data_IF_341192390423
#
_entry.id   IF_341192390423
#
_cell.length_a   1.000
_cell.length_b   1.000
_cell.length_c   1.000
_cell.angle_alpha   90.00
_cell.angle_beta   90.00
_cell.angle_gamma   90.00
#
_symmetry.space_group_name_H-M   'P 1'
#
loop_
_entity.id
_entity.type
_entity.pdbx_description
1 polymer ?
#
# COMPACT_ATOMS: atom_id res chain seq x y z
N UNK A 1 -6.94 23.98 -18.94
CA UNK A 1 -6.94 22.55 -18.16
C UNK A 1 -7.15 21.77 -16.65
N UNK A 2 -7.58 23.24 -15.98
CA UNK A 2 -8.13 23.26 -14.38
C UNK A 2 -9.47 22.59 -14.45
N UNK A 3 -10.48 22.69 -15.51
CA UNK A 3 -11.73 22.63 -15.41
C UNK A 3 -12.23 20.85 -15.03
N UNK A 4 -11.36 20.24 -15.83
CA UNK A 4 -11.36 18.18 -15.83
C UNK A 4 -11.01 18.28 -14.35
N UNK A 5 -9.76 18.22 -14.15
CA UNK A 5 -10.00 17.50 -12.50
C UNK A 5 -10.31 18.32 -11.47
N UNK A 6 -11.24 19.44 -11.87
CA UNK A 6 -11.83 19.78 -11.20
C UNK A 6 -13.58 19.14 -10.49
N UNK A 7 -13.79 18.69 -12.05
CA UNK A 7 -14.74 18.53 -12.40
C UNK A 7 -15.02 16.61 -11.74
N UNK A 8 -13.58 16.32 -12.00
CA UNK A 8 -13.54 14.92 -11.20
C UNK A 8 -13.50 14.85 -9.79
N UNK A 9 -12.76 15.67 -9.09
CA UNK A 9 -13.10 16.05 -7.75
C UNK A 9 -14.34 15.93 -7.13
N UNK A 10 -14.99 16.92 -8.16
CA UNK A 10 -16.96 17.04 -7.54
C UNK A 10 -17.42 15.82 -7.47
N UNK A 11 -17.22 14.71 -8.40
CA UNK A 11 -17.68 13.38 -8.73
C UNK A 11 -16.82 12.50 -8.05
N UNK A 12 -15.94 12.77 -7.44
CA UNK A 12 -14.90 12.02 -6.61
C UNK A 12 -15.61 11.94 -5.44
N UNK A 13 -15.65 13.50 -4.95
CA UNK A 13 -16.19 13.06 -3.15
C UNK A 13 -17.71 12.98 -3.10
N UNK A 14 -18.21 13.41 -4.32
CA UNK A 14 -19.79 12.59 -4.33
C UNK A 14 -20.06 11.27 -4.31
N UNK A 15 -19.08 10.26 -4.86
CA UNK A 15 -19.20 9.24 -4.85
C UNK A 15 -18.40 8.42 -3.63
N UNK A 16 -17.95 8.68 -3.10
CA UNK A 16 -17.16 7.83 -2.05
C UNK A 16 -17.21 9.24 -0.81
N UNK A 17 -17.49 10.45 -0.34
CA UNK A 17 -18.19 10.91 0.75
C UNK A 17 -19.38 11.55 0.65
N UNK A 18 -20.10 11.38 -0.37
CA UNK A 18 -21.80 11.66 -0.06
C UNK A 18 -21.94 13.13 -0.02
N UNK A 19 -20.16 14.16 0.11
CA UNK A 19 -20.28 15.45 0.25
C UNK A 19 -19.89 16.12 -1.09
N UNK A 20 -20.65 17.78 -1.22
CA UNK A 20 -19.75 18.07 -2.20
C UNK A 20 -18.43 18.51 -1.96
N UNK A 21 -17.90 19.43 -2.73
CA UNK A 21 -16.40 19.79 -2.98
C UNK A 21 -15.99 20.93 -1.81
N UNK A 22 -17.29 21.95 -1.79
CA UNK A 22 -16.93 22.88 -0.31
C UNK A 22 -17.43 22.41 0.58
N UNK A 23 -17.54 21.18 0.87
CA UNK A 23 -17.79 21.00 2.46
C UNK A 23 -16.58 20.10 2.66
N UNK A 24 -15.75 19.51 1.49
CA UNK A 24 -14.95 19.04 2.05
C UNK A 24 -13.48 19.82 2.77
N UNK A 25 -12.95 18.76 4.49
CA UNK A 25 -11.93 19.16 4.78
C UNK A 25 -10.51 19.57 3.69
N UNK A 26 -9.28 19.61 4.41
CA UNK A 26 -8.04 19.71 3.59
C UNK A 26 -7.72 18.24 2.87
N UNK A 27 -7.59 18.01 3.80
CA UNK A 27 -7.08 16.59 4.32
C UNK A 27 -8.27 15.58 2.74
N UNK A 28 -8.95 15.22 3.11
CA UNK A 28 -10.47 14.75 2.07
C UNK A 28 -9.75 15.36 0.88
N UNK A 29 -9.78 16.49 0.36
CA UNK A 29 -9.13 17.29 -0.30
C UNK A 29 -7.72 16.66 -1.45
N UNK A 30 -7.00 16.46 -0.35
CA UNK A 30 -5.80 15.84 -0.88
C UNK A 30 -5.91 14.52 -0.83
N UNK A 31 -6.35 13.80 -0.34
CA UNK A 31 -6.10 12.33 -0.34
C UNK A 31 -7.30 12.12 -1.98
N UNK A 32 -8.32 12.52 -2.17
CA UNK A 32 -9.35 12.51 -3.22
C UNK A 32 -8.40 13.09 -4.35
N UNK A 33 -7.65 14.01 -4.27
CA UNK A 33 -6.57 14.38 -5.05
C UNK A 33 -5.34 13.66 -5.61
N UNK A 34 -4.92 12.88 -4.50
CA UNK A 34 -4.16 12.10 -4.80
C UNK A 34 -3.91 11.03 -5.39
N UNK A 35 -6.33 10.31 -5.61
CA UNK A 35 -6.11 9.10 -5.94
C UNK A 35 -6.38 9.29 -7.29
N UNK A 36 -7.16 10.67 -7.76
CA UNK A 36 -7.44 10.77 -9.04
C UNK A 36 -6.29 11.04 -10.12
N UNK A 37 -5.12 11.24 -9.21
CA UNK A 37 -3.93 11.82 -9.98
C UNK A 37 -3.34 10.56 -10.17
N UNK A 38 -3.26 9.76 -9.01
CA UNK A 38 -2.63 8.49 -9.44
C UNK A 38 -3.24 7.42 -10.39
N UNK A 39 -4.47 7.39 -10.37
CA UNK A 39 -5.04 6.08 -10.71
C UNK A 39 -5.09 6.56 -12.82
N UNK A 40 -4.79 8.32 -13.17
CA UNK A 40 -4.52 8.42 -14.30
C UNK A 40 -2.97 7.72 -15.00
N UNK A 41 -2.16 7.34 -13.84
CA UNK A 41 -0.56 6.80 -14.10
C UNK A 41 -0.75 5.92 -13.73
N UNK A 42 -1.06 5.11 -13.51
CA UNK A 42 -1.24 3.89 -12.79
C UNK A 42 -2.21 2.57 -14.76
N UNK A 43 -2.68 3.14 -15.12
CA UNK A 43 -3.52 2.60 -15.89
C UNK A 43 -2.42 2.87 -17.58
N UNK A 44 -1.54 3.92 -17.59
CA UNK A 44 -0.69 4.46 -18.24
C UNK A 44 0.61 3.18 -17.89
N UNK A 45 1.08 2.85 -16.58
CA UNK A 45 2.64 2.38 -16.37
C UNK A 45 2.26 0.90 -16.95
N UNK A 46 0.89 0.09 -16.82
CA UNK A 46 0.69 -1.26 -16.55
C UNK A 46 0.67 -1.76 -17.63
N UNK A 47 0.41 -1.18 -19.03
CA UNK A 47 0.74 -1.74 -20.59
C UNK A 47 2.54 -1.75 -20.87
N UNK A 48 3.09 -1.06 -20.04
CA UNK A 48 4.85 -1.00 -20.49
C UNK A 48 5.12 -2.65 -19.57
N UNK A 49 4.88 -3.14 -18.96
CA UNK A 49 5.59 -4.10 -18.29
C UNK A 49 5.20 -5.64 -18.67
N UNK A 50 4.28 -5.99 -20.04
CA UNK A 50 3.63 -7.06 -19.88
C UNK A 50 4.31 -7.43 -21.34
N UNK A 51 5.33 -6.21 -22.15
CA UNK A 51 5.82 -7.10 -23.08
C UNK A 51 7.45 -8.05 -22.91
N UNK A 52 6.71 -8.96 -23.17
CA UNK A 52 7.70 -10.35 -23.47
C UNK A 52 9.00 -10.76 -22.76
N UNK A 53 8.23 -11.54 -21.46
CA UNK A 53 9.64 -12.24 -21.03
C UNK A 53 10.07 -13.30 -22.26
N UNK A 54 11.56 -12.77 -22.67
CA UNK A 54 12.31 -13.09 -23.74
C UNK A 54 12.93 -14.53 -23.36
N UNK A 55 13.40 -15.66 -23.96
CA UNK A 55 13.70 -16.66 -23.50
C UNK A 55 15.40 -16.26 -22.97
N UNK A 56 16.03 -14.95 -22.90
CA UNK A 56 17.56 -14.73 -22.17
C UNK A 56 16.71 -14.43 -20.91
N UNK A 57 15.66 -13.52 -20.63
CA UNK A 57 15.05 -13.30 -19.43
C UNK A 57 15.04 -14.58 -18.46
N UNK A 58 14.58 -15.96 -18.67
CA UNK A 58 14.02 -17.34 -18.27
C UNK A 58 15.35 -17.65 -17.92
N UNK A 59 16.40 -18.17 -18.89
CA UNK A 59 17.77 -18.48 -18.36
C UNK A 59 18.21 -17.62 -17.62
N UNK A 60 18.30 -15.85 -17.64
CA UNK A 60 19.03 -15.13 -16.27
C UNK A 60 18.28 -15.43 -15.07
N UNK A 61 16.52 -15.71 -15.18
CA UNK A 61 16.34 -16.13 -14.03
C UNK A 61 16.25 -17.63 -13.04
N UNK A 62 16.84 -18.24 -13.79
CA UNK A 62 17.25 -20.17 -13.63
C UNK A 62 18.81 -19.64 -12.99
N UNK A 63 19.54 -18.88 -13.93
CA UNK A 63 21.32 -18.70 -13.61
C UNK A 63 20.60 -17.84 -12.41
N UNK A 64 20.20 -17.06 -12.02
CA UNK A 64 20.11 -15.66 -10.46
C UNK A 64 19.47 -16.67 -9.66
N UNK A 65 18.71 -17.72 -9.57
CA UNK A 65 17.92 -18.33 -8.40
C UNK A 65 19.10 -19.60 -8.01
N UNK A 66 20.00 -20.10 -9.19
CA UNK A 66 20.81 -20.91 -9.00
C UNK A 66 22.37 -20.36 -8.15
N UNK A 67 22.89 -19.36 -8.64
CA UNK A 67 23.56 -18.83 -8.32
C UNK A 67 23.60 -17.58 -6.61
N UNK A 68 22.30 -17.89 -6.28
CA UNK A 68 22.44 -17.30 -5.34
C UNK A 68 22.04 -17.95 -3.64
N UNK A 69 22.17 -19.29 -4.27
CA UNK A 69 21.58 -20.11 -2.81
C UNK A 69 22.83 -21.03 -2.41
N UNK A 70 22.92 -20.94 -1.10
CA UNK A 70 23.92 -21.54 -0.27
C UNK A 70 24.42 -22.75 -0.92
N UNK A 71 23.85 -23.66 -1.10
CA UNK A 71 23.72 -24.93 -1.41
C UNK A 71 24.50 -24.96 -2.27
N UNK A 72 24.79 -23.75 -3.36
CA UNK A 72 25.50 -24.19 -4.83
C UNK A 72 26.77 -23.43 -4.19
N UNK A 73 26.62 -22.52 -3.39
CA UNK A 73 28.27 -22.07 -3.07
C UNK A 73 28.93 -23.31 -2.00
N UNK A 74 27.89 -23.87 -1.33
CA UNK A 74 28.79 -25.29 -1.02
C UNK A 74 29.27 -26.30 -1.67
N UNK A 75 28.82 -26.70 -2.70
CA UNK A 75 28.69 -27.49 -3.65
C UNK A 75 30.29 -27.10 -4.45
N UNK A 76 29.93 -26.27 -4.69
CA UNK A 76 30.99 -25.84 -5.98
C UNK A 76 32.25 -25.43 -5.30
N UNK A 77 32.28 -25.27 -3.64
CA UNK A 77 33.62 -25.49 -2.99
C UNK A 77 34.22 -26.63 -2.68
N UNK A 78 33.48 -27.44 -2.46
CA UNK A 78 33.79 -29.01 -2.51
C UNK A 78 34.24 -29.62 -3.38
N UNK A 79 33.80 -29.22 -4.85
CA UNK A 79 34.32 -29.63 -6.10
C UNK A 79 35.63 -28.84 -6.27
N UNK A 80 35.39 -27.52 -6.17
CA UNK A 80 37.08 -27.29 -6.30
C UNK A 80 38.09 -27.80 -5.45
N UNK A 81 37.64 -27.91 -3.97
CA UNK A 81 38.34 -28.60 -3.21
C UNK A 81 38.82 -30.17 -3.63
N UNK A 82 38.27 -30.62 -4.17
CA UNK A 82 38.34 -31.93 -4.27
C UNK A 82 39.04 -32.10 -6.01
N UNK A 83 38.93 -31.03 -6.48
CA UNK A 83 39.72 -30.91 -7.70
C UNK A 83 41.11 -30.61 -7.15
N UNK A 84 41.53 -29.97 -6.64
CA UNK A 84 42.92 -29.36 -5.88
C UNK A 84 43.49 -30.40 -5.55
N UNK A 85 42.86 -31.42 -4.50
CA UNK A 85 43.35 -32.69 -3.85
C UNK A 85 43.64 -33.77 -4.77
N UNK A 86 43.31 -33.79 -5.69
CA UNK A 86 42.97 -34.61 -6.75
C UNK A 86 44.43 -34.43 -7.60
N UNK A 87 44.60 -33.06 -7.86
CA UNK A 87 45.92 -32.57 -8.84
C UNK A 87 47.04 -32.67 -7.83
N UNK A 88 46.83 -32.71 -6.62
CA UNK A 88 47.96 -32.91 -5.48
C UNK A 88 48.64 -34.18 -5.60
N UNK A 89 47.49 -34.88 -5.64
CA UNK A 89 48.20 -36.22 -5.28
C UNK A 89 48.22 -37.03 -6.53
N UNK A 90 48.16 -36.24 -7.58
CA UNK A 90 48.63 -36.96 -9.01
C UNK A 90 50.07 -35.96 -8.84
N UNK A 91 50.68 -35.03 -8.49
CA UNK A 91 51.97 -34.64 -8.69
C UNK A 91 53.15 -34.51 -10.08
N UNK A 92 53.21 -35.91 -10.71
CA UNK A 92 53.76 -35.93 -11.90
C UNK A 92 52.71 -36.03 -12.83
N UNK A 93 51.62 -36.52 -12.92
CA UNK A 93 51.08 -36.54 -13.83
C UNK A 93 49.65 -35.41 -13.88
N UNK A 94 49.66 -35.20 -13.06
CA UNK A 94 48.70 -33.34 -12.84
C UNK A 94 48.31 -32.54 -14.24
N UNK A 95 46.95 -32.52 -14.52
CA UNK A 95 46.82 -32.03 -16.07
C UNK A 95 46.65 -30.31 -15.46
N UNK A 96 46.87 -29.87 -14.24
CA UNK A 96 47.19 -28.67 -13.57
C UNK A 96 48.06 -28.44 -12.82
N UNK A 97 49.62 -28.25 -13.08
CA UNK A 97 50.55 -28.45 -11.58
C UNK A 97 50.18 -27.25 -11.06
N UNK A 98 50.81 -27.04 -9.88
CA UNK A 98 51.01 -25.90 -9.18
C UNK A 98 52.28 -24.84 -9.86
N UNK A 99 51.48 -23.50 -9.91
CA UNK A 99 50.48 -22.78 -9.35
C UNK A 99 49.20 -22.55 -9.72
N UNK A 100 48.52 -24.36 -10.66
CA UNK A 100 46.98 -23.95 -10.65
C UNK A 100 46.73 -22.60 -11.82
N UNK A 101 47.38 -23.02 -12.81
CA UNK A 101 46.80 -21.83 -14.13
C UNK A 101 46.06 -21.66 -14.44
N UNK A 102 45.24 -22.89 -14.82
CA UNK A 102 43.42 -23.36 -15.38
C UNK A 102 42.36 -22.73 -13.95
N UNK A 103 42.63 -23.38 -12.93
CA UNK A 103 41.78 -23.19 -11.70
C UNK A 103 41.83 -21.34 -11.34
N UNK A 104 43.25 -20.97 -11.58
CA UNK A 104 43.07 -18.81 -11.51
C UNK A 104 42.41 -18.48 -12.66
N UNK A 105 42.18 -19.06 -13.96
CA UNK A 105 42.05 -18.34 -15.32
C UNK A 105 39.86 -19.02 -14.82
N UNK A 106 39.98 -19.84 -14.84
CA UNK A 106 38.12 -20.52 -14.10
C UNK A 106 37.86 -19.44 -12.83
N UNK A 107 38.15 -19.35 -12.33
CA UNK A 107 37.80 -18.62 -10.70
C UNK A 107 37.67 -17.01 -11.44
N UNK A 108 38.70 -16.66 -12.17
CA UNK A 108 39.02 -14.92 -12.21
C UNK A 108 37.38 -14.80 -13.58
N UNK A 109 37.17 -15.46 -13.94
CA UNK A 109 36.32 -15.69 -15.26
C UNK A 109 35.10 -15.45 -14.40
N UNK A 110 35.02 -16.54 -13.68
CA UNK A 110 34.08 -16.98 -12.83
C UNK A 110 33.27 -15.55 -11.93
N UNK A 111 34.20 -15.14 -11.18
CA UNK A 111 34.58 -13.83 -10.80
C UNK A 111 34.10 -12.40 -11.55
N UNK A 112 34.49 -12.16 -12.60
CA UNK A 112 34.03 -11.24 -13.69
C UNK A 112 32.71 -11.41 -14.15
N UNK A 113 31.88 -12.53 -14.05
CA UNK A 113 30.80 -13.03 -14.43
C UNK A 113 29.57 -12.14 -13.22
N UNK A 114 30.17 -12.70 -12.03
CA UNK A 114 29.44 -12.30 -10.88
C UNK A 114 28.52 -10.85 -10.82
N UNK A 115 29.43 -10.13 -10.88
CA UNK A 115 28.93 -8.34 -10.59
C UNK A 115 27.83 -8.34 -11.46
N UNK A 116 28.15 -8.44 -12.88
CA UNK A 116 26.78 -8.13 -13.85
C UNK A 116 25.67 -8.99 -13.55
N UNK A 117 25.83 -10.30 -13.14
CA UNK A 117 24.95 -11.13 -12.73
C UNK A 117 23.68 -10.95 -11.62
N UNK A 118 24.26 -10.47 -10.53
CA UNK A 118 24.09 -9.83 -9.20
C UNK A 118 23.44 -8.70 -9.87
N UNK A 119 23.96 -7.98 -10.79
CA UNK A 119 23.56 -6.36 -10.72
C UNK A 119 22.11 -6.70 -11.48
N UNK A 120 21.89 -7.96 -12.31
CA UNK A 120 20.98 -7.95 -12.98
C UNK A 120 19.66 -8.53 -12.10
N UNK A 121 19.90 -9.65 -11.36
CA UNK A 121 19.08 -10.02 -9.99
C UNK A 121 18.77 -9.14 -9.34
N UNK A 122 19.50 -7.73 -8.74
CA UNK A 122 19.20 -6.86 -7.93
C UNK A 122 18.28 -5.98 -9.12
N UNK A 123 18.29 -5.71 -10.36
CA UNK A 123 17.24 -5.00 -11.11
C UNK A 123 16.47 -5.58 -11.41
N UNK A 124 16.14 -6.52 -11.27
CA UNK A 124 14.90 -7.78 -11.70
C UNK A 124 14.29 -7.47 -10.20
N UNK A 125 14.62 -7.56 -9.10
CA UNK A 125 14.49 -7.39 -7.45
C UNK A 125 13.91 -5.90 -7.18
N UNK A 126 14.41 -5.20 -7.54
CA UNK A 126 13.77 -3.76 -7.78
C UNK A 126 12.60 -3.28 -8.72
N UNK A 127 12.57 -3.63 -9.64
CA UNK A 127 11.62 -3.65 -10.42
C UNK A 127 10.27 -4.09 -9.97
N UNK A 128 10.60 -5.71 -9.08
CA UNK A 128 9.12 -5.94 -8.69
C UNK A 128 8.95 -5.46 -7.41
N UNK A 129 10.16 -5.20 -6.50
CA UNK A 129 9.81 -4.29 -5.27
C UNK A 129 8.90 -2.83 -5.89
N UNK A 130 9.18 -2.13 -7.09
CA UNK A 130 8.90 -0.83 -7.20
C UNK A 130 7.16 -1.20 -7.61
N UNK A 131 6.64 -2.25 -8.25
CA UNK A 131 5.40 -2.65 -8.55
C UNK A 131 4.77 -3.45 -7.27
N UNK A 132 5.48 -3.83 -6.22
CA UNK A 132 4.23 -3.96 -4.89
C UNK A 132 4.52 -2.87 -4.12
N UNK A 133 5.57 -1.96 -4.13
CA UNK A 133 5.11 -0.82 -3.21
C UNK A 133 4.20 0.28 -4.14
N UNK A 134 4.14 0.40 -5.47
CA UNK A 134 2.67 0.87 -6.31
C UNK A 134 1.94 0.30 -5.65
N UNK A 135 1.06 -0.89 -5.80
CA UNK A 135 0.12 -1.46 -5.42
C UNK A 135 -0.45 -1.36 -3.86
N UNK A 136 0.67 -1.34 -3.18
CA UNK A 136 0.62 -1.44 -1.55
C UNK A 136 0.08 0.02 -0.90
N UNK A 137 0.76 1.27 -1.61
CA UNK A 137 0.58 2.51 -1.66
C UNK A 137 -1.39 3.05 -2.29
N UNK A 138 -1.26 1.86 -3.48
CA UNK A 138 -3.18 2.21 -3.77
C UNK A 138 -4.26 1.25 -2.74
N UNK A 139 -3.76 0.48 -2.00
CA UNK A 139 -4.58 0.08 -1.03
C UNK A 139 -4.49 0.65 -0.16
N UNK A 140 -3.21 1.41 0.53
CA UNK A 140 -3.71 2.27 1.83
C UNK A 140 -4.15 3.82 1.39
N UNK A 141 -3.81 4.01 0.38
CA UNK A 141 -5.26 4.92 -0.10
C UNK A 141 -6.62 4.92 -0.13
N UNK A 142 -6.82 3.52 -0.45
CA UNK A 142 -7.96 3.19 -0.69
C UNK A 142 -8.81 3.16 0.50
N UNK A 143 -7.87 2.52 1.84
CA UNK A 143 -8.03 1.88 3.28
C UNK A 143 -8.83 3.72 3.88
N UNK A 144 -7.43 4.59 3.57
CA UNK A 144 -7.51 5.95 4.12
C UNK A 144 -9.06 6.63 3.67
N UNK A 145 -9.29 6.45 2.60
CA UNK A 145 -10.45 6.58 1.74
C UNK A 145 -12.00 6.25 2.30
N UNK A 146 -11.71 4.73 2.54
CA UNK A 146 -12.75 4.19 3.23
C UNK A 146 -13.00 4.74 4.79
N UNK A 147 -11.72 4.95 5.78
CA UNK A 147 -11.93 5.25 7.33
C UNK A 147 -12.86 6.58 6.79
N UNK A 148 -12.11 7.99 5.93
CA UNK A 148 -13.08 9.37 6.03
C UNK A 148 -14.10 8.86 5.53
N UNK A 149 -14.88 7.80 4.49
CA UNK A 149 -16.27 8.01 4.82
C UNK A 149 -16.86 7.18 6.00
N UNK A 150 -16.55 6.22 6.61
CA UNK A 150 -16.86 5.71 8.00
C UNK A 150 -17.03 7.05 8.75
N UNK A 151 -15.59 7.76 9.43
CA UNK A 151 -15.76 8.62 10.05
C UNK A 151 -16.82 9.62 9.78
N UNK A 152 -17.71 10.24 8.66
CA UNK A 152 -18.58 10.90 8.20
C UNK A 152 -19.73 10.01 8.61
N UNK A 153 -20.15 9.00 8.23
CA UNK A 153 -21.22 8.28 8.72
C UNK A 153 -21.77 8.07 10.34
N UNK A 154 -20.28 7.86 11.05
CA UNK A 154 -19.89 8.18 12.59
C UNK A 154 -20.88 9.17 13.24
N UNK A 155 -20.44 10.29 12.30
CA UNK A 155 -20.71 11.39 12.62
C UNK A 155 -21.72 11.84 12.39
N UNK A 156 -22.46 12.01 11.27
CA UNK A 156 -24.02 12.22 10.76
C UNK A 156 -24.75 11.35 11.51
N UNK A 157 -24.16 9.67 12.56
CA UNK A 157 -25.36 9.08 13.17
C UNK A 157 -24.81 9.89 14.66
N UNK A 158 -24.08 10.34 14.96
CA UNK A 158 -23.90 10.75 16.18
C UNK A 158 -24.65 12.30 16.28
N UNK A 159 -24.70 13.44 15.66
CA UNK A 159 -25.39 14.05 15.36
C UNK A 159 -26.98 14.16 15.37
N UNK A 160 -27.33 13.25 14.79
CA UNK A 160 -28.85 13.14 14.57
C UNK A 160 -29.54 12.25 15.75
N UNK A 161 -28.30 11.67 16.50
CA UNK A 161 -28.52 10.88 18.24
C UNK A 161 -28.84 12.67 18.74
N UNK A 162 -27.84 13.02 18.82
CA UNK A 162 -27.70 13.88 19.53
C UNK A 162 -29.06 14.66 19.36
N UNK A 163 -29.55 15.18 18.38
CA UNK A 163 -30.35 16.01 17.79
C UNK A 163 -32.34 15.52 18.42
N UNK A 164 -31.96 14.14 18.56
CA UNK A 164 -32.95 13.60 18.97
C UNK A 164 -33.50 13.25 20.13
N UNK A 165 -32.60 13.11 21.00
CA UNK A 165 -32.23 13.66 22.64
C UNK A 165 -32.05 14.98 23.03
N UNK A 166 -32.24 16.09 22.38
CA UNK A 166 -32.54 17.37 22.56
C UNK A 166 -33.65 17.76 22.54
N UNK A 167 -34.45 17.27 21.33
CA UNK A 167 -36.06 16.98 20.94
C UNK A 167 -36.58 16.60 22.31
N UNK A 168 -36.81 15.27 22.86
CA UNK A 168 -37.06 14.47 23.83
C UNK A 168 -37.04 15.45 25.41
N UNK A 169 -35.58 15.76 25.36
CA UNK A 169 -35.34 16.73 26.45
C UNK A 169 -36.58 18.09 26.70
N UNK A 170 -36.12 19.06 25.52
CA UNK A 170 -37.43 19.68 25.32
C UNK A 170 -38.78 19.44 25.23
N UNK A 171 -39.30 18.39 24.99
CA UNK A 171 -41.19 17.45 24.99
C UNK A 171 -40.72 17.56 26.66
N UNK A 172 -40.00 17.17 27.49
CA UNK A 172 -39.83 16.84 28.87
C UNK A 172 -40.27 18.32 29.65
N UNK A 173 -39.21 19.36 29.26
CA UNK A 173 -39.18 20.50 30.24
C UNK A 173 -40.54 21.33 29.99
N UNK A 174 -41.58 21.19 28.48
CA UNK A 174 -42.62 21.60 28.28
C UNK A 174 -44.00 20.89 29.22
N UNK A 175 -43.67 19.85 29.35
CA UNK A 175 -44.68 18.76 30.08
C UNK A 175 -44.44 19.07 31.37
N UNK A 176 -43.15 19.50 31.97
CA UNK A 176 -42.86 19.97 33.63
C UNK A 176 -43.65 21.49 33.73
N UNK A 177 -42.65 21.99 32.75
CA UNK A 177 -43.76 23.47 32.93
C UNK A 177 -45.25 23.22 33.11
N UNK A 178 -45.83 22.85 31.92
CA UNK A 178 -47.65 22.47 31.54
C UNK A 178 -47.99 21.95 33.42
N UNK A 179 -47.40 21.33 34.33
CA UNK A 179 -47.64 20.84 35.23
C UNK A 179 -47.39 21.56 36.08
N UNK A 180 -45.70 22.54 36.78
CA UNK A 180 -46.38 22.99 37.40
C UNK A 180 -47.02 24.63 36.94
N UNK A 181 -47.53 24.78 35.73
CA UNK A 181 -48.50 25.96 35.60
C UNK A 181 -49.50 25.41 36.02
N UNK A 182 -50.37 24.45 35.87
CA UNK A 182 -51.36 23.85 36.17
C UNK A 182 -51.36 24.00 37.69
N UNK A 183 -50.56 23.51 38.62
CA UNK A 183 -50.84 23.96 40.14
C UNK A 183 -50.36 24.52 40.63
N UNK A 184 -49.99 25.73 40.09
CA UNK A 184 -49.64 27.37 40.24
C UNK A 184 -51.00 28.07 39.74
N UNK A 185 -52.53 27.48 39.26
CA UNK A 185 -52.92 28.25 39.37
C UNK A 185 -53.87 28.71 40.10
N UNK A 186 -54.34 29.94 40.22
CA UNK A 186 -55.40 30.58 41.76
C UNK A 186 -56.23 29.43 41.48
N UNK A 187 -56.81 29.15 42.81
CA UNK A 187 -58.37 28.62 42.79
C UNK A 187 -59.46 29.21 42.48
N UNK A 188 -60.33 28.93 41.92
CA UNK A 188 -61.48 30.11 41.72
C UNK A 188 -61.78 30.98 42.57
N UNK A 189 -61.82 32.02 42.35
CA UNK A 189 -62.65 33.33 43.36
C UNK A 189 -63.69 33.23 42.94
N UNK A 190 -64.65 32.36 44.01
CA UNK A 190 -65.91 32.20 43.73
C UNK A 190 -66.31 33.47 44.18
N UNK A 191 -66.85 34.67 43.46
CA UNK A 191 -67.24 35.99 44.37
C UNK A 191 -68.17 35.85 45.08
N UNK A 192 -68.40 36.25 46.15
CA UNK A 192 -69.44 36.86 47.12
C UNK A 192 -69.88 37.57 46.55
N UNK A 193 -71.21 37.25 45.70
CA UNK A 193 -72.07 38.82 45.23
C UNK A 193 -72.96 38.46 46.46
N UNK A 194 -72.73 39.58 47.37
CA UNK A 194 -73.91 40.67 48.14
C UNK A 194 -73.80 42.07 48.43
#
# INVERSE_FOLDING_TARGET
MTDTSANKLIHAAERFLGKGEATLTDRERDVLEQAITKRALSVDTSTVFDEKSTFGQRLADAVASFGGSWTFLIGFGVVLVAWVVTNLLLSRSAPDPYPFIFLNLLLSMLAAMQAPVIMMSQNRQAAKDRLVTGHDYECNLKAEIEIMALHDKVDQLRNDELRQLLAKQQEQIALLSRLVETHLAPAPEWGESS
#
